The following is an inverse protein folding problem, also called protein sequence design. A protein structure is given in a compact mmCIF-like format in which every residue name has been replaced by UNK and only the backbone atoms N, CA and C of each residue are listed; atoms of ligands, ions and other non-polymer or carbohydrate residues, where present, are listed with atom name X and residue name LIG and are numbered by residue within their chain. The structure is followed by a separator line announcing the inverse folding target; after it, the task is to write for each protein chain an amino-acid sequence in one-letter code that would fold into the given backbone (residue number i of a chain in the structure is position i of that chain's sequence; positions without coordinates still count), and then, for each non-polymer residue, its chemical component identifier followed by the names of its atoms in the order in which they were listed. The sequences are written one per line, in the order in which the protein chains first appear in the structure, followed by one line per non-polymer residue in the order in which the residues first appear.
data_IF_827387881972
#
_entry.id   IF_827387881972
#
_cell.length_a   1.000
_cell.length_b   1.000
_cell.length_c   1.000
_cell.angle_alpha   90.00
_cell.angle_beta   90.00
_cell.angle_gamma   90.00
#
_symmetry.space_group_name_H-M   'P 1'
#
loop_
_entity.id
_entity.type
_entity.pdbx_description
1 polymer ?
#
# COMPACT_ATOMS: atom_id res chain seq x y z
N UNK A 1 28.15 -29.21 26.02
CA UNK A 1 28.20 -28.53 24.50
C UNK A 1 27.29 -27.92 24.41
N UNK A 2 26.56 -26.91 24.41
CA UNK A 2 24.98 -25.91 24.08
C UNK A 2 25.18 -25.53 22.68
N UNK A 3 24.12 -25.94 22.20
CA UNK A 3 23.72 -25.79 20.53
C UNK A 3 24.23 -23.73 20.72
N UNK A 4 25.48 -24.04 19.39
CA UNK A 4 25.00 -22.35 18.96
C UNK A 4 23.93 -21.92 18.41
N UNK A 5 23.42 -21.01 18.63
CA UNK A 5 21.82 -20.50 18.27
C UNK A 5 22.51 -19.32 17.06
N UNK A 6 22.23 -19.36 15.45
CA UNK A 6 22.58 -18.36 15.15
C UNK A 6 21.41 -17.71 14.40
N UNK A 7 21.13 -16.57 14.80
CA UNK A 7 19.90 -15.45 14.61
C UNK A 7 19.67 -14.66 13.25
N UNK A 8 19.46 -15.93 12.43
CA UNK A 8 20.20 -15.42 11.03
C UNK A 8 17.75 -14.59 10.53
N UNK A 9 17.28 -14.21 10.82
CA UNK A 9 16.32 -14.34 11.21
C UNK A 9 16.24 -12.76 11.65
N UNK A 10 16.56 -12.73 12.49
CA UNK A 10 16.65 -11.14 13.48
C UNK A 10 17.59 -10.29 12.37
N UNK A 11 18.84 -10.78 12.10
CA UNK A 11 19.77 -10.08 11.19
C UNK A 11 19.40 -9.69 10.35
N UNK A 12 18.28 -10.50 9.21
CA UNK A 12 17.58 -9.91 8.20
C UNK A 12 17.26 -8.80 8.39
N UNK A 13 15.85 -8.91 9.54
CA UNK A 13 14.28 -7.88 9.55
C UNK A 13 15.60 -6.46 10.13
N UNK A 14 16.83 -6.86 10.56
CA UNK A 14 17.30 -5.66 11.17
C UNK A 14 18.37 -4.77 10.89
N UNK A 15 18.34 -5.55 9.23
CA UNK A 15 19.22 -5.03 8.03
C UNK A 15 18.10 -4.16 7.31
N UNK A 16 17.20 -4.62 7.13
CA UNK A 16 15.84 -4.44 6.44
C UNK A 16 14.87 -2.91 7.30
N UNK A 17 14.91 -3.06 8.36
CA UNK A 17 14.82 -1.76 9.45
C UNK A 17 15.31 -0.46 9.36
N UNK A 18 16.68 -0.69 9.07
CA UNK A 18 17.96 0.15 9.09
C UNK A 18 17.53 0.95 7.70
N UNK A 19 17.61 0.13 6.54
CA UNK A 19 17.00 0.99 5.32
C UNK A 19 15.73 1.38 5.19
N UNK A 20 14.63 0.57 5.85
CA UNK A 20 13.18 1.22 5.82
C UNK A 20 13.43 2.60 6.69
N UNK A 21 14.15 3.08 7.58
CA UNK A 21 14.68 3.92 8.30
C UNK A 21 15.08 5.56 7.22
N UNK A 22 16.15 5.15 6.69
CA UNK A 22 16.83 5.53 5.12
C UNK A 22 15.82 6.21 4.52
N UNK A 23 15.34 5.10 3.51
CA UNK A 23 13.82 5.18 3.05
C UNK A 23 12.73 6.13 3.53
N UNK A 24 12.53 5.82 5.08
CA UNK A 24 11.74 6.89 5.37
C UNK A 24 12.18 8.56 5.52
N UNK A 25 13.34 8.65 6.09
CA UNK A 25 13.82 9.89 5.88
C UNK A 25 14.46 10.50 4.83
N UNK A 26 14.96 9.88 3.44
CA UNK A 26 14.89 10.55 2.25
C UNK A 26 13.60 10.75 1.89
N UNK A 27 12.55 10.15 1.80
CA UNK A 27 10.94 10.65 1.50
C UNK A 27 10.41 12.13 2.34
N UNK A 28 11.06 12.07 3.96
CA UNK A 28 10.63 12.97 4.67
C UNK A 28 11.79 14.23 4.48
N UNK A 29 12.82 14.26 4.11
CA UNK A 29 13.61 15.44 3.64
C UNK A 29 13.28 16.02 2.21
N UNK A 30 12.44 14.89 1.01
CA UNK A 30 11.71 15.52 0.67
C UNK A 30 10.44 16.14 0.36
N UNK A 31 9.65 16.53 1.75
CA UNK A 31 8.46 16.70 2.15
C UNK A 31 7.52 15.60 0.78
N UNK A 32 7.87 14.67 0.88
CA UNK A 32 7.18 13.37 0.07
C UNK A 32 6.05 12.71 0.94
N UNK A 33 4.58 12.69 1.05
CA UNK A 33 4.06 11.57 1.64
C UNK A 33 3.96 10.17 0.97
N UNK A 34 3.93 9.14 1.72
CA UNK A 34 4.20 7.81 1.20
C UNK A 34 3.25 6.79 1.56
N UNK A 35 2.94 5.53 0.62
CA UNK A 35 2.00 4.67 0.84
C UNK A 35 2.29 3.39 0.77
N UNK A 36 2.67 2.81 1.49
CA UNK A 36 2.70 0.70 1.04
C UNK A 36 1.62 0.68 1.08
N UNK A 37 0.77 0.15 -0.37
CA UNK A 37 -0.34 -0.37 -0.62
C UNK A 37 -0.87 -1.56 -1.30
N UNK A 38 -0.94 -2.61 -0.43
CA UNK A 38 -0.84 -4.23 0.19
C UNK A 38 -2.38 -4.57 -0.41
N UNK A 39 -2.54 -5.60 -1.29
CA UNK A 39 -3.99 -6.48 -0.88
C UNK A 39 -3.76 -7.73 -1.38
N UNK A 40 -4.91 -8.60 -1.66
CA UNK A 40 -4.70 -9.60 -2.46
C UNK A 40 -4.58 -9.35 -3.94
N UNK A 41 -4.08 -10.59 -4.22
CA UNK A 41 -4.06 -10.37 -6.02
C UNK A 41 -5.62 -9.91 -6.43
N UNK A 42 -6.30 -9.32 -7.72
CA UNK A 42 -7.66 -9.44 -8.35
C UNK A 42 -8.30 -8.36 -6.97
N UNK A 43 -7.89 -7.71 -6.19
CA UNK A 43 -8.71 -6.95 -4.77
C UNK A 43 -8.49 -5.30 -5.70
N UNK A 44 -7.94 -5.06 -6.63
CA UNK A 44 -7.88 -3.95 -7.21
C UNK A 44 -7.22 -2.87 -6.82
N UNK A 45 -5.84 -3.24 -6.89
CA UNK A 45 -4.52 -2.07 -6.24
C UNK A 45 -4.73 -1.38 -7.55
N UNK A 46 -4.26 -1.44 -8.58
CA UNK A 46 -4.24 -0.57 -9.88
C UNK A 46 -4.93 -0.52 -9.93
N UNK A 47 -6.72 -0.47 -9.87
CA UNK A 47 -7.69 0.25 -10.16
C UNK A 47 -7.71 1.13 -9.44
N UNK A 48 -7.24 1.20 -7.42
CA UNK A 48 -7.32 2.29 -6.86
C UNK A 48 -6.38 3.01 -6.92
N UNK A 49 -5.44 2.80 -7.20
CA UNK A 49 -3.78 3.54 -7.85
C UNK A 49 -4.62 4.86 -8.78
N UNK A 50 -5.18 4.29 -10.06
CA UNK A 50 -5.81 5.11 -11.34
C UNK A 50 -6.54 5.94 -10.88
N UNK A 51 -7.55 5.64 -10.55
CA UNK A 51 -9.09 6.11 -9.82
C UNK A 51 -8.94 7.39 -8.90
N UNK A 52 -7.62 6.94 -7.55
CA UNK A 52 -6.54 8.08 -6.93
C UNK A 52 -6.39 9.20 -7.69
N UNK A 53 -5.18 8.77 -8.64
CA UNK A 53 -4.60 9.37 -9.49
C UNK A 53 -5.73 10.89 -10.37
N UNK A 54 -6.76 9.96 -10.86
CA UNK A 54 -7.26 10.57 -11.45
C UNK A 54 -8.10 11.79 -10.88
N UNK A 55 -8.51 11.39 -9.70
CA UNK A 55 -9.15 12.55 -8.86
C UNK A 55 -8.23 13.42 -8.10
N UNK A 56 -6.90 13.21 -7.75
CA UNK A 56 -5.85 14.38 -7.74
C UNK A 56 -5.46 14.95 -8.81
N UNK A 57 -5.11 14.76 -9.62
CA UNK A 57 -4.77 15.19 -11.14
C UNK A 57 -4.84 16.48 -11.24
N UNK A 58 -3.84 17.21 -11.53
CA UNK A 58 -3.31 18.66 -11.40
C UNK A 58 -3.09 19.14 -9.83
N UNK A 59 -3.86 18.65 -8.63
CA UNK A 59 -3.29 19.29 -7.37
C UNK A 59 -2.09 18.88 -7.17
N UNK A 60 -1.82 17.36 -7.11
CA UNK A 60 -0.74 16.66 -6.78
C UNK A 60 0.28 15.82 -7.48
N UNK A 61 1.31 16.10 -7.57
CA UNK A 61 2.42 15.48 -8.06
C UNK A 61 2.86 13.78 -7.63
N UNK A 62 2.30 12.49 -8.48
CA UNK A 62 2.42 11.51 -7.99
C UNK A 62 3.72 10.30 -8.53
N UNK A 63 4.64 10.17 -7.56
CA UNK A 63 5.06 8.83 -8.20
C UNK A 63 4.29 7.62 -7.57
N UNK A 64 4.95 6.53 -8.33
CA UNK A 64 3.98 4.86 -8.25
C UNK A 64 5.56 3.90 -8.30
N UNK A 65 5.80 3.31 -7.06
CA UNK A 65 6.39 2.26 -7.48
C UNK A 65 5.24 1.13 -7.27
N UNK A 66 5.82 -0.28 -8.48
CA UNK A 66 5.26 -1.27 -8.54
C UNK A 66 5.96 -2.19 -8.44
N UNK A 67 5.88 -3.13 -7.27
CA UNK A 67 6.10 -4.78 -7.21
C UNK A 67 5.65 -5.32 -7.79
N UNK A 68 5.67 -6.56 -8.69
CA UNK A 68 5.63 -7.96 -9.42
C UNK A 68 6.21 -8.95 -9.54
N UNK A 69 6.16 -9.78 -9.26
CA UNK A 69 7.20 -11.06 -9.52
C UNK A 69 7.05 -11.60 -11.37
N UNK A 70 5.84 -10.70 -11.88
CA UNK A 70 6.51 -10.76 -13.17
C UNK A 70 7.26 -9.53 -13.96
N UNK A 71 7.89 -9.73 -15.01
CA UNK A 71 8.48 -9.05 -15.65
C UNK A 71 7.96 -8.20 -16.50
N UNK A 72 6.40 -8.04 -16.88
CA UNK A 72 5.30 -7.60 -17.06
C UNK A 72 5.22 -6.06 -16.98
N UNK A 73 5.29 -5.06 -17.61
CA UNK A 73 5.06 -3.27 -17.68
C UNK A 73 3.80 -3.10 -17.20
N UNK A 74 2.42 -4.15 -17.41
CA UNK A 74 1.17 -3.42 -17.50
C UNK A 74 0.55 -2.71 -17.31
N UNK A 75 0.86 -2.64 -15.66
CA UNK A 75 0.35 -1.96 -14.47
C UNK A 75 0.85 -0.14 -14.10
N UNK A 76 2.39 -0.53 -14.33
CA UNK A 76 3.17 0.69 -14.68
C UNK A 76 3.16 1.76 -16.42
N UNK A 77 2.39 0.88 -16.78
CA UNK A 77 2.30 1.51 -18.32
C UNK A 77 1.30 2.29 -18.35
N UNK A 78 0.13 1.67 -17.28
CA UNK A 78 -1.29 2.61 -17.22
C UNK A 78 -0.78 3.87 -16.41
N UNK A 79 -0.25 3.76 -15.46
CA UNK A 79 0.46 4.54 -14.61
C UNK A 79 1.01 5.75 -15.68
N UNK A 80 2.10 5.49 -16.26
CA UNK A 80 2.52 6.49 -17.20
C UNK A 80 1.72 7.19 -18.44
N UNK A 81 1.10 6.35 -18.94
CA UNK A 81 -0.18 6.94 -19.65
C UNK A 81 -0.77 7.46 -19.21
N UNK A 82 -1.47 7.73 -18.10
CA UNK A 82 -2.14 8.62 -16.87
C UNK A 82 -1.26 9.91 -16.61
N UNK A 83 0.30 9.72 -17.24
CA UNK A 83 1.23 10.94 -17.00
C UNK A 83 1.88 11.16 -14.99
N UNK A 84 1.49 10.13 -14.74
CA UNK A 84 2.75 9.90 -13.81
C UNK A 84 3.73 8.94 -14.17
N UNK A 85 4.82 9.61 -13.29
CA UNK A 85 6.18 8.92 -13.12
C UNK A 85 6.04 7.19 -12.40
N UNK A 86 6.25 6.50 -13.05
CA UNK A 86 6.22 4.72 -12.30
C UNK A 86 7.28 4.46 -12.52
N UNK A 87 8.08 3.48 -11.85
CA UNK A 87 8.95 2.31 -11.40
C UNK A 87 8.54 1.29 -11.21
N UNK A 88 8.61 0.35 -11.98
CA UNK A 88 8.79 -0.87 -12.09
C UNK A 88 9.84 -1.78 -11.41
N UNK A 89 9.89 -2.67 -10.42
CA UNK A 89 10.34 -3.53 -9.51
C UNK A 89 10.06 -4.98 -10.34
N UNK A 90 11.04 -5.92 -10.60
CA UNK A 90 10.70 -6.92 -10.77
C UNK A 90 11.07 -7.75 -9.54
N UNK A 91 10.87 -8.39 -8.85
CA UNK A 91 10.46 -9.05 -7.26
C UNK A 91 11.65 -10.49 -7.84
N UNK A 92 11.69 -10.95 -8.74
CA UNK A 92 12.50 -12.05 -8.89
C UNK A 92 11.91 -13.37 -8.57
N UNK A 93 10.47 -13.07 -8.17
CA UNK A 93 9.48 -14.26 -7.90
C UNK A 93 9.28 -14.19 -6.26
N UNK A 94 9.66 -13.09 -5.67
CA UNK A 94 9.74 -12.67 -4.15
C UNK A 94 8.17 -12.22 -3.70
N UNK A 95 7.34 -12.75 -3.04
CA UNK A 95 6.17 -12.35 -2.49
C UNK A 95 5.79 -10.95 -1.94
N UNK A 96 6.77 -9.93 -2.14
CA UNK A 96 6.93 -8.96 -1.58
C UNK A 96 7.98 -7.77 -2.05
N UNK A 97 8.15 -6.42 -1.58
CA UNK A 97 8.62 -5.88 -1.50
C UNK A 97 9.31 -5.66 -0.36
N UNK A 98 11.00 -5.86 0.03
CA UNK A 98 11.98 -5.23 1.50
C UNK A 98 12.33 -3.87 0.52
N UNK A 99 12.96 -3.20 2.39
CA UNK A 99 13.49 -1.79 1.99
C UNK A 99 14.46 -1.55 0.69
N UNK A 100 14.89 -2.67 0.68
CA UNK A 100 16.43 -2.24 -0.25
C UNK A 100 16.03 -2.15 -2.01
N UNK A 101 15.18 -3.12 -2.04
CA UNK A 101 14.37 -2.90 -3.63
C UNK A 101 13.29 -1.28 -3.39
N UNK A 102 12.93 -0.44 -2.45
CA UNK A 102 12.16 0.30 -2.15
C UNK A 102 13.18 1.10 -2.66
N UNK A 103 14.50 1.37 -2.10
CA UNK A 103 15.43 2.29 -2.62
C UNK A 103 15.65 2.15 -3.62
N UNK A 104 16.11 1.36 -3.89
CA UNK A 104 16.17 1.25 -5.88
C UNK A 104 15.21 2.27 -6.42
N UNK A 105 13.84 1.76 -6.07
CA UNK A 105 12.91 2.25 -6.96
C UNK A 105 12.40 4.06 -6.35
N UNK A 106 12.87 4.01 -5.31
CA UNK A 106 13.01 5.88 -5.01
C UNK A 106 13.94 6.77 -5.38
N UNK A 107 15.22 5.60 -5.61
CA UNK A 107 16.61 6.41 -6.44
C UNK A 107 16.11 6.34 -7.84
N UNK A 108 15.32 6.06 -8.45
CA UNK A 108 14.67 6.30 -9.65
C UNK A 108 13.37 7.16 -10.11
N UNK A 109 12.95 7.66 -9.06
CA UNK A 109 11.92 8.58 -9.01
C UNK A 109 12.10 10.18 -8.31
N UNK A 110 11.73 11.32 -9.15
CA UNK A 110 12.34 12.30 -8.95
C UNK A 110 11.48 13.10 -7.74
N UNK A 111 12.00 12.53 -6.66
CA UNK A 111 11.44 12.73 -5.35
C UNK A 111 11.39 14.62 -5.04
N UNK A 112 12.37 15.21 -5.39
CA UNK A 112 12.02 16.46 -5.21
C UNK A 112 11.31 17.54 -5.82
N UNK A 113 10.42 16.66 -7.04
CA UNK A 113 9.21 17.12 -8.00
C UNK A 113 7.85 16.73 -7.17
N UNK A 114 8.07 15.65 -6.33
CA UNK A 114 6.61 14.94 -6.25
C UNK A 114 6.09 15.13 -4.35
N UNK A 115 4.68 15.19 -4.60
CA UNK A 115 3.96 15.08 -3.01
C UNK A 115 3.28 14.27 -2.17
N UNK A 116 3.47 13.00 -3.37
CA UNK A 116 3.08 11.85 -3.09
C UNK A 116 3.92 10.68 -3.50
N UNK A 117 4.01 9.10 -2.71
CA UNK A 117 4.74 7.86 -3.48
C UNK A 117 3.61 7.40 -2.92
N UNK A 118 3.38 6.20 -4.45
CA UNK A 118 1.98 5.18 -4.18
C UNK A 118 3.29 4.18 -3.82
N UNK A 119 3.26 2.96 -3.13
CA UNK A 119 3.91 1.71 -3.30
C UNK A 119 3.01 0.26 -3.44
N UNK A 120 2.83 0.03 -4.57
CA UNK A 120 2.19 -1.42 -5.03
C UNK A 120 2.92 -2.20 -4.46
N UNK A 121 2.27 -2.94 -3.48
CA UNK A 121 3.29 -4.30 -3.07
C UNK A 121 2.84 -5.40 -3.86
N UNK A 122 3.73 -6.44 -4.25
CA UNK A 122 2.99 -7.82 -4.78
C UNK A 122 1.46 -8.15 -3.80
N UNK A 123 1.21 -8.63 -4.77
CA UNK A 123 -0.67 -9.04 -4.13
C UNK A 123 -0.40 -10.27 -3.41
N UNK A 124 -0.23 -10.36 -2.03
CA UNK A 124 -0.46 -11.16 -0.94
C UNK A 124 -0.78 -10.26 0.29
N UNK A 125 -1.32 -11.50 1.06
CA UNK A 125 -1.82 -10.79 2.27
C UNK A 125 -0.65 -11.47 4.07
N UNK A 126 0.35 -12.12 3.37
CA UNK A 126 1.50 -13.03 4.61
C UNK A 126 2.30 -11.71 4.83
N UNK A 127 3.33 -12.19 3.17
CA UNK A 127 4.43 -11.61 3.71
C UNK A 127 4.86 -9.91 3.71
N UNK A 128 3.96 -8.86 2.65
CA UNK A 128 4.05 -7.62 2.82
C UNK A 128 4.09 -7.12 4.71
N UNK A 129 3.58 -8.01 5.25
CA UNK A 129 2.91 -7.47 6.58
C UNK A 129 3.98 -7.27 7.46
N UNK A 130 5.06 -8.26 6.92
CA UNK A 130 6.19 -8.37 8.24
C UNK A 130 7.40 -7.53 7.61
N UNK A 131 7.47 -6.56 6.56
CA UNK A 131 8.56 -6.02 5.90
C UNK A 131 8.12 -4.27 5.50
N UNK A 132 8.73 -3.59 6.29
CA UNK A 132 8.92 -2.29 6.50
C UNK A 132 9.63 -2.04 4.92
N UNK A 133 8.76 -0.77 4.27
CA UNK A 133 9.19 -0.38 3.03
C UNK A 133 9.72 1.31 3.45
N UNK A 134 9.68 1.68 4.85
CA UNK A 134 9.97 3.08 5.41
C UNK A 134 8.76 4.16 5.03
N UNK A 135 7.45 3.27 4.49
CA UNK A 135 6.54 4.38 3.72
C UNK A 135 5.65 5.06 5.21
N UNK A 136 5.34 6.24 5.44
CA UNK A 136 4.43 7.10 5.93
C UNK A 136 3.31 5.83 6.79
N UNK A 137 2.33 5.11 5.65
CA UNK A 137 1.59 4.52 6.57
C UNK A 137 1.43 3.00 5.21
N UNK A 138 0.77 1.81 5.67
CA UNK A 138 0.35 0.66 5.57
C UNK A 138 -0.99 1.07 5.37
N UNK A 139 -1.90 0.68 4.25
CA UNK A 139 -3.10 0.67 3.13
C UNK A 139 -3.13 -0.24 2.70
N UNK A 140 -4.09 -1.30 3.01
CA UNK A 140 -4.45 -2.32 2.44
C UNK A 140 -6.17 -2.15 1.32
N UNK A 141 -6.42 -2.67 1.04
CA UNK A 141 -7.41 -2.81 -0.13
C UNK A 141 -7.34 -4.16 -0.75
N UNK A 142 -8.86 -4.46 0.79
CA UNK A 142 -9.63 -5.57 0.99
C UNK A 142 -10.82 -5.45 0.16
N UNK A 143 -11.37 -6.31 -0.87
CA UNK A 143 -12.51 -6.45 -1.47
C UNK A 143 -13.54 -7.32 -1.37
N UNK A 144 -14.80 -7.41 -1.60
CA UNK A 144 -16.28 -7.35 -1.15
C UNK A 144 -15.91 -9.41 -1.56
N UNK A 145 -15.38 -9.62 -3.06
CA UNK A 145 -15.79 -10.74 -3.54
C UNK A 145 -15.03 -11.43 -3.11
N UNK A 146 -13.86 -11.23 -1.95
CA UNK A 146 -12.95 -11.86 -1.32
C UNK A 146 -13.04 -12.64 -0.13
N UNK A 147 -14.29 -12.43 0.49
CA UNK A 147 -15.34 -12.80 1.15
C UNK A 147 -14.62 -12.03 2.63
N UNK A 148 -15.52 -12.57 3.75
CA UNK A 148 -16.20 -11.30 5.23
C UNK A 148 -15.28 -12.08 6.10
N UNK A 149 -14.21 -13.34 5.93
CA UNK A 149 -13.20 -14.17 6.73
C UNK A 149 -11.64 -13.42 6.52
N UNK A 150 -11.12 -12.78 5.83
CA UNK A 150 -10.14 -12.40 5.76
C UNK A 150 -9.49 -12.08 7.11
N UNK A 151 -10.21 -10.87 7.82
CA UNK A 151 -9.57 -10.54 9.37
C UNK A 151 -8.97 -11.64 10.36
N UNK A 152 -9.83 -12.72 10.13
CA UNK A 152 -9.68 -13.91 11.21
C UNK A 152 -8.39 -14.48 10.39
N UNK A 153 -8.54 -14.95 8.80
CA UNK A 153 -7.79 -15.65 8.40
C UNK A 153 -6.06 -15.01 8.00
N UNK A 154 -6.42 -13.98 7.72
CA UNK A 154 -5.10 -13.15 7.33
C UNK A 154 -4.39 -12.27 8.89
N UNK A 155 -4.14 -12.29 10.14
CA UNK A 155 -4.94 -11.23 11.30
C UNK A 155 -3.21 -10.32 10.97
N UNK A 156 -2.14 -10.64 11.25
CA UNK A 156 -0.70 -9.66 11.21
C UNK A 156 -0.99 -8.51 10.13
N UNK A 157 -1.74 -8.72 8.78
CA UNK A 157 -1.87 -7.51 7.97
C UNK A 157 -2.88 -6.47 8.76
N UNK A 158 -3.54 -6.93 9.04
CA UNK A 158 -5.03 -5.40 9.53
C UNK A 158 -4.15 -5.45 10.93
N UNK A 159 -3.05 -6.05 11.66
CA UNK A 159 -2.70 -4.82 12.72
C UNK A 159 -1.70 -4.18 12.88
N UNK A 160 -0.88 -3.88 11.12
CA UNK A 160 -0.03 -3.06 10.80
C UNK A 160 -0.33 -2.31 10.17
N UNK A 161 -2.35 -1.89 9.92
CA UNK A 161 -2.82 -0.85 9.25
C UNK A 161 -2.84 0.07 9.47
N UNK A 162 -2.71 1.93 9.30
CA UNK A 162 -3.26 3.46 9.43
C UNK A 162 -4.66 3.14 8.44
N UNK A 163 -4.78 2.50 7.18
CA UNK A 163 -6.08 2.70 6.42
C UNK A 163 -6.33 1.13 5.76
N UNK A 164 -7.58 1.39 6.01
CA UNK A 164 -8.67 0.04 5.32
C UNK A 164 -9.39 0.40 4.00
N UNK A 165 -9.05 0.13 3.03
CA UNK A 165 -10.19 0.08 1.66
C UNK A 165 -10.60 -0.52 1.72
N UNK A 166 -12.20 -0.80 1.69
CA UNK A 166 -13.03 -1.40 1.23
C UNK A 166 -13.31 -1.57 -0.05
N UNK A 167 -13.12 -2.53 -1.08
CA UNK A 167 -13.37 -2.05 -2.43
C UNK A 167 -13.90 -2.91 -3.15
N UNK A 168 -15.07 -2.72 -4.16
CA UNK A 168 -15.89 -3.27 -5.14
C UNK A 168 -17.15 -3.19 -4.24
N UNK A 169 -17.36 -2.20 -3.57
CA UNK A 169 -18.99 -2.54 -2.66
C UNK A 169 -19.50 -2.51 -3.33
N UNK A 170 -20.05 -2.14 -4.66
CA UNK A 170 -21.32 -2.39 -6.02
C UNK A 170 -21.11 -3.43 -6.37
N UNK A 171 -20.54 -4.94 -5.47
CA UNK A 171 -20.78 -6.33 -6.04
C UNK A 171 -21.78 -6.63 -4.57
N UNK A 172 -21.70 -5.92 -3.62
CA UNK A 172 -22.40 -6.38 -2.34
C UNK A 172 -23.64 -6.92 -2.77
N UNK A 173 -24.48 -6.52 -3.58
CA UNK A 173 -25.92 -6.97 -3.91
C UNK A 173 -25.89 -8.99 -4.43
N UNK A 174 -24.71 -8.97 -4.70
CA UNK A 174 -24.28 -10.06 -5.75
C UNK A 174 -23.80 -10.74 -5.08
N UNK A 175 -22.93 -11.02 -3.99
CA UNK A 175 -22.00 -11.87 -3.61
C UNK A 175 -22.77 -11.99 -2.18
N UNK A 176 -22.04 -13.27 -1.17
CA UNK A 176 -22.68 -13.34 0.09
C UNK A 176 -21.03 -12.53 1.07
N UNK A 177 -21.42 -11.25 1.04
CA UNK A 177 -20.41 -10.62 2.22
C UNK A 177 -21.21 -9.86 3.36
N UNK A 178 -20.69 -10.38 4.59
CA UNK A 178 -21.40 -9.61 5.75
C UNK A 178 -20.39 -8.75 6.30
N UNK A 179 -20.85 -7.17 5.70
CA UNK A 179 -20.05 -6.18 6.33
C UNK A 179 -19.76 -6.16 7.96
N UNK A 180 -20.54 -6.51 9.03
CA UNK A 180 -20.77 -6.24 10.48
C UNK A 180 -19.48 -7.36 10.51
N UNK A 181 -19.44 -8.52 10.52
CA UNK A 181 -18.89 -10.04 10.72
C UNK A 181 -17.53 -8.77 10.25
N UNK A 182 -17.25 -8.94 8.92
CA UNK A 182 -16.13 -8.31 8.50
C UNK A 182 -15.61 -7.28 9.38
N UNK A 183 -16.34 -5.74 9.77
CA UNK A 183 -15.69 -4.97 10.59
C UNK A 183 -15.69 -5.88 11.95
N UNK A 184 -16.08 -6.15 12.73
CA UNK A 184 -16.02 -7.11 13.78
C UNK A 184 -14.88 -7.58 13.76
N UNK A 185 -13.72 -8.25 12.70
CA UNK A 185 -12.94 -8.62 12.91
C UNK A 185 -12.24 -8.04 12.36
N UNK A 186 -11.68 -6.69 12.10
CA UNK A 186 -11.07 -5.73 11.77
C UNK A 186 -11.22 -4.79 13.03
N UNK A 187 -12.46 -4.60 13.91
CA UNK A 187 -12.28 -3.70 15.27
C UNK A 187 -11.33 -4.58 16.48
N UNK A 188 -11.27 -6.16 16.73
CA UNK A 188 -10.73 -6.49 17.33
C UNK A 188 -9.15 -6.86 17.20
N UNK A 189 -8.43 -6.61 15.62
CA UNK A 189 -7.65 -6.34 15.48
C UNK A 189 -6.49 -4.79 15.79
N UNK A 190 -7.17 -4.59 14.99
CA UNK A 190 -6.78 -2.65 14.66
C UNK A 190 -8.22 -2.16 15.04
N UNK A 191 -8.51 -1.58 16.69
CA UNK A 191 -9.41 -0.43 16.88
C UNK A 191 -9.43 0.78 16.64
N UNK A 192 -10.64 1.05 15.95
CA UNK A 192 -10.32 2.03 15.20
C UNK A 192 -9.78 2.73 13.96
N UNK A 193 -9.86 1.28 12.89
CA UNK A 193 -8.74 1.89 11.76
C UNK A 193 -9.84 2.26 11.03
N UNK A 194 -8.96 3.40 10.40
CA UNK A 194 -9.44 4.28 9.35
C UNK A 194 -9.97 3.38 7.93
N UNK A 195 -11.31 3.46 7.61
CA UNK A 195 -12.03 2.33 6.67
C UNK A 195 -12.46 3.36 5.89
N UNK A 196 -12.44 3.29 4.50
CA UNK A 196 -13.47 3.26 3.18
C UNK A 196 -13.67 2.40 2.34
N UNK A 197 -14.87 1.87 2.60
CA UNK A 197 -15.89 1.35 1.87
C UNK A 197 -16.39 2.55 0.45
N UNK A 198 -15.11 1.50 -1.15
CA UNK A 198 -15.66 2.53 -2.09
C UNK A 198 -15.74 1.25 -3.45
N UNK A 199 -16.05 1.73 -4.22
CA UNK A 199 -16.01 1.58 -5.71
C UNK A 199 -15.18 2.08 -6.56
N UNK A 200 -14.38 1.11 -7.05
CA UNK A 200 -13.47 1.74 -8.12
C UNK A 200 -13.81 1.53 -9.52
N UNK A 201 -15.09 1.32 -9.56
CA UNK A 201 -15.96 1.19 -11.02
C UNK A 201 -16.82 2.27 -11.10
N UNK A 202 -17.32 2.82 -10.18
CA UNK A 202 -18.54 3.35 -9.84
C UNK A 202 -18.32 5.06 -9.17
N UNK A 203 -17.04 4.73 -8.59
CA UNK A 203 -16.69 6.11 -8.29
C UNK A 203 -17.02 6.49 -6.68
N UNK A 204 -17.98 5.57 -6.06
CA UNK A 204 -18.50 5.76 -4.91
C UNK A 204 -17.85 5.87 -3.70
N UNK A 205 -17.87 6.51 -2.67
CA UNK A 205 -16.82 6.28 -1.11
C UNK A 205 -15.60 6.92 -1.71
N UNK A 206 -15.20 7.51 -2.74
CA UNK A 206 -13.77 7.79 -3.24
C UNK A 206 -13.58 9.18 -2.74
N UNK A 207 -14.55 9.91 -2.41
CA UNK A 207 -14.54 11.38 -1.72
C UNK A 207 -13.87 11.84 -0.46
N UNK A 208 -14.26 10.63 0.25
CA UNK A 208 -13.93 10.57 1.63
C UNK A 208 -12.67 10.19 1.86
N UNK A 209 -11.98 9.67 0.93
CA UNK A 209 -10.88 8.83 1.11
C UNK A 209 -9.71 10.18 0.24
N UNK A 210 -10.33 10.71 -0.89
CA UNK A 210 -9.54 11.99 -1.89
C UNK A 210 -9.46 13.01 -0.42
N UNK A 211 -10.54 13.30 0.35
CA UNK A 211 -10.42 14.70 1.11
C UNK A 211 -9.30 13.96 2.29
N UNK A 212 -9.34 13.08 2.93
CA UNK A 212 -8.69 11.97 3.94
C UNK A 212 -6.94 12.77 3.67
N UNK A 213 -7.22 11.91 2.14
CA UNK A 213 -5.28 11.70 1.86
C UNK A 213 -4.91 13.08 1.45
N UNK A 214 -5.55 14.06 0.71
CA UNK A 214 -5.25 15.77 0.29
C UNK A 214 -4.34 16.37 1.82
N UNK A 215 -5.40 15.56 3.34
CA UNK A 215 -4.86 16.16 4.63
C UNK A 215 -3.62 15.96 4.78
N UNK A 216 -3.51 14.45 4.39
CA UNK A 216 -1.93 13.91 4.64
C UNK A 216 -1.28 14.51 4.23
N UNK A 217 -1.16 14.56 2.81
CA UNK A 217 -0.53 15.27 2.03
C UNK A 217 0.29 16.35 2.39
N UNK A 218 -0.86 17.67 3.03
CA UNK A 218 -0.69 18.91 3.08
C UNK A 218 -0.18 19.50 4.41
N UNK A 219 -0.31 18.27 5.58
CA UNK A 219 0.24 17.90 6.99
C UNK A 219 1.04 17.93 6.51
N UNK A 220 1.93 16.98 5.83
CA UNK A 220 3.22 16.38 4.98
C UNK A 220 4.43 17.84 4.97
N UNK A 221 3.76 18.47 4.20
CA UNK A 221 4.40 20.06 3.43
C UNK A 221 4.60 20.66 4.24
N UNK A 222 3.53 20.71 5.56
CA UNK A 222 3.48 22.06 6.31
C UNK A 222 4.96 21.79 7.49
N UNK A 223 4.66 20.49 7.71
CA UNK A 223 6.44 19.95 8.55
C UNK A 223 7.32 20.08 7.95
N UNK A 224 8.19 21.69 8.78
CA UNK A 224 9.11 21.80 8.46
C UNK A 224 10.34 21.28 9.21
#
# INVERSE_FOLDING_TARGET
MSAIRVPVVEKIFSANDRMAAINRKLMDDNQVFSINLMASPGAGKTSFILETIKRLDHTFRIGVIEGDTAPVTIDSDKVIAAGMPAVQINTGGDCHLDAAMMSDGLNQLPLFDLDLVIVENVGNLICPAAWDLGTHINLLVASVPEGDDKPYKYPNIYRGLKVLVINKTDLSPYVNFNMDYFRQGVEMLNPGLITFPLSCRTGEGFDAWIQWLTAQIQDRKQKK
#
